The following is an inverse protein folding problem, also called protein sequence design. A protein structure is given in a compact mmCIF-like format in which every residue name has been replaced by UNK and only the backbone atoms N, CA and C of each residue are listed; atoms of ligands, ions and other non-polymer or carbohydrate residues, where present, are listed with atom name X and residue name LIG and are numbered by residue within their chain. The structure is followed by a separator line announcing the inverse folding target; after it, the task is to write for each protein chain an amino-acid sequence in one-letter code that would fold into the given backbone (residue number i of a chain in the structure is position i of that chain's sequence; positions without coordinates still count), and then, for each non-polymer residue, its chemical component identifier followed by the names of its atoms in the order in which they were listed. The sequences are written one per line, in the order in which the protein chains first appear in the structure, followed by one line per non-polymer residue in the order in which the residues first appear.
data_IF_758085983223
#
_entry.id   IF_758085983223
#
_cell.length_a   1.000
_cell.length_b   1.000
_cell.length_c   1.000
_cell.angle_alpha   90.00
_cell.angle_beta   90.00
_cell.angle_gamma   90.00
#
_symmetry.space_group_name_H-M   'P 1'
#
loop_
_entity.id
_entity.type
_entity.pdbx_description
1 polymer ?
#
# COMPACT_ATOMS: atom_id res chain seq x y z
N UNK A 1 -3.46 3.55 -2.43
CA UNK A 1 -3.33 3.69 -1.33
C UNK A 1 -4.96 3.52 -0.86
N UNK A 2 -5.99 4.34 -1.48
CA UNK A 2 -7.15 3.87 -1.10
C UNK A 2 -7.85 2.36 -0.60
N UNK A 3 -7.36 1.82 -2.09
CA UNK A 3 -7.61 0.53 -2.67
C UNK A 3 -7.00 -0.45 -1.86
N UNK A 4 -5.67 -0.08 -1.27
CA UNK A 4 -5.19 -1.45 -0.80
C UNK A 4 -5.39 -1.46 1.14
N UNK A 5 -6.15 -0.08 1.25
CA UNK A 5 -6.99 0.17 2.75
C UNK A 5 -8.41 -0.61 2.92
N UNK A 6 -8.72 -0.26 1.89
CA UNK A 6 -10.69 -0.98 1.35
C UNK A 6 -10.25 -3.03 1.48
N UNK A 7 -9.35 -2.83 0.90
CA UNK A 7 -9.18 -4.46 0.90
C UNK A 7 -8.62 -5.15 2.21
N UNK A 8 -7.97 -4.29 2.90
CA UNK A 8 -7.24 -5.22 4.19
C UNK A 8 -8.33 -4.56 4.71
N UNK A 9 -9.43 -4.08 4.88
CA UNK A 9 -10.93 -3.71 5.79
C UNK A 9 -11.57 -5.07 5.20
N UNK A 10 -11.70 -5.50 3.66
CA UNK A 10 -12.53 -6.10 3.32
C UNK A 10 -12.50 -7.69 3.58
N UNK A 11 -10.77 -8.06 3.79
CA UNK A 11 -10.64 -9.36 3.87
C UNK A 11 -9.84 -9.86 5.57
N UNK A 12 -10.31 -8.86 6.13
CA UNK A 12 -9.57 -8.62 7.59
C UNK A 12 -8.54 -8.53 7.49
N UNK A 13 -7.39 -7.88 6.43
CA UNK A 13 -6.17 -7.96 6.57
C UNK A 13 -5.58 -7.06 7.56
N UNK A 14 -4.46 -7.16 7.80
CA UNK A 14 -3.49 -6.49 9.46
C UNK A 14 -2.47 -5.91 8.89
N UNK A 15 -1.26 -6.50 7.59
CA UNK A 15 -0.72 -5.55 6.93
C UNK A 15 -0.63 -5.51 5.55
N UNK A 16 -0.43 -4.61 4.92
CA UNK A 16 0.11 -4.17 3.69
C UNK A 16 0.68 -3.41 3.02
N UNK A 17 1.30 -3.27 1.83
CA UNK A 17 2.19 -2.32 1.65
C UNK A 17 1.77 -1.48 0.26
N UNK A 18 1.85 -0.53 0.21
CA UNK A 18 2.31 0.20 -0.98
C UNK A 18 3.53 0.09 -1.50
N UNK A 19 3.53 0.23 -3.15
CA UNK A 19 4.95 0.76 -3.92
C UNK A 19 4.67 1.32 -4.76
N UNK A 20 5.40 2.63 -5.47
CA UNK A 20 5.25 3.33 -6.52
C UNK A 20 6.55 3.51 -7.58
N UNK A 21 6.45 3.30 -8.48
CA UNK A 21 8.02 3.95 -9.23
C UNK A 21 7.58 5.19 -9.76
N UNK A 22 8.50 6.31 -9.63
CA UNK A 22 8.59 7.49 -9.89
C UNK A 22 9.33 7.63 -11.19
N UNK A 23 8.83 8.53 -12.04
CA UNK A 23 9.77 8.56 -13.14
C UNK A 23 11.55 9.01 -12.85
N UNK A 24 12.87 9.13 -13.37
CA UNK A 24 13.98 9.76 -13.11
C UNK A 24 14.85 8.73 -12.42
N UNK A 25 14.04 7.47 -12.06
CA UNK A 25 15.10 6.57 -11.21
C UNK A 25 14.66 6.48 -9.54
N UNK A 26 13.75 6.68 -9.14
CA UNK A 26 13.60 7.12 -8.03
C UNK A 26 12.09 5.69 -7.72
N UNK A 27 11.65 5.28 -6.40
CA UNK A 27 10.74 4.65 -5.88
C UNK A 27 10.41 4.69 -4.17
N UNK A 28 9.03 5.06 -4.28
CA UNK A 28 8.43 5.20 -2.52
C UNK A 28 7.40 3.50 -2.27
N UNK A 29 7.60 3.15 -1.08
CA UNK A 29 6.90 2.89 -0.09
C UNK A 29 6.54 2.37 0.89
N UNK A 30 5.23 2.50 1.33
CA UNK A 30 4.48 2.43 2.56
C UNK A 30 4.12 1.62 3.05
N UNK A 31 4.02 0.97 4.03
CA UNK A 31 4.26 0.10 4.86
C UNK A 31 2.38 0.71 5.63
N UNK A 32 1.23 -0.32 5.57
CA UNK A 32 -0.03 -0.04 6.17
C UNK A 32 -0.31 -1.25 7.35
N UNK A 33 -0.45 -0.48 8.48
CA UNK A 33 -1.03 -1.73 9.39
C UNK A 33 -2.52 -1.19 9.57
N UNK A 34 -3.43 -2.16 10.01
CA UNK A 34 -4.61 -2.09 10.00
C UNK A 34 -4.97 -2.15 11.89
#
# INVERSE_FOLDING_TARGET
MVTLVHALVRNDGKCGVAALCVGGGEGVALSVYR
#
